data_IF_555477015633
#
_entry.id   IF_555477015633
#
_cell.length_a   1.000
_cell.length_b   1.000
_cell.length_c   1.000
_cell.angle_alpha   90.00
_cell.angle_beta   90.00
_cell.angle_gamma   90.00
#
_symmetry.space_group_name_H-M   'P 1'
#
loop_
_entity.id
_entity.type
_entity.pdbx_description
1 polymer ?
#
# COMPACT_ATOMS: atom_id res chain seq x y z
N UNK A 1 5.75 -29.62 -23.56
CA UNK A 1 6.83 -31.12 -24.14
C UNK A 1 6.51 -32.42 -23.22
N UNK A 2 7.51 -32.02 -21.86
CA UNK A 2 7.70 -32.35 -20.86
C UNK A 2 6.33 -33.40 -20.24
N UNK A 3 5.29 -33.18 -20.19
CA UNK A 3 4.11 -33.35 -19.72
C UNK A 3 3.19 -34.34 -20.82
N UNK A 4 3.54 -33.85 -22.38
CA UNK A 4 3.48 -34.37 -23.49
C UNK A 4 3.79 -35.81 -23.70
N UNK A 5 5.01 -36.16 -23.87
CA UNK A 5 6.10 -37.03 -23.31
C UNK A 5 5.74 -37.92 -22.28
N UNK A 6 5.37 -37.67 -21.09
CA UNK A 6 4.87 -38.51 -20.21
C UNK A 6 3.63 -39.13 -20.09
N UNK A 7 2.57 -38.36 -20.21
CA UNK A 7 1.39 -39.00 -20.62
C UNK A 7 1.52 -39.77 -22.27
N UNK A 8 2.05 -39.51 -22.86
CA UNK A 8 2.09 -40.71 -24.59
C UNK A 8 2.44 -41.60 -24.13
N UNK A 9 4.29 -41.78 -23.21
CA UNK A 9 4.15 -43.07 -22.51
C UNK A 9 3.05 -43.33 -21.59
N UNK A 10 2.51 -42.93 -20.47
CA UNK A 10 1.41 -43.89 -19.91
C UNK A 10 0.78 -44.56 -20.88
N UNK A 11 -0.33 -43.80 -21.86
CA UNK A 11 -1.23 -44.02 -22.81
C UNK A 11 -0.87 -45.07 -23.72
N UNK A 12 0.65 -45.23 -24.30
CA UNK A 12 1.48 -46.35 -24.51
C UNK A 12 0.81 -47.31 -23.88
N UNK A 13 1.97 -47.49 -22.67
CA UNK A 13 2.27 -48.89 -21.90
C UNK A 13 0.60 -49.38 -21.56
N UNK A 14 -0.93 -48.47 -21.31
CA UNK A 14 -2.32 -49.22 -21.31
C UNK A 14 -2.50 -49.34 -22.59
N UNK A 15 -2.03 -49.39 -24.03
CA UNK A 15 -2.08 -49.68 -25.13
C UNK A 15 -1.79 -51.14 -24.99
N UNK A 16 -0.30 -51.15 -24.55
CA UNK A 16 0.61 -52.43 -24.59
C UNK A 16 -0.32 -53.41 -24.18
N UNK A 17 -0.51 -53.12 -22.80
CA UNK A 17 -1.84 -54.05 -21.92
C UNK A 17 -2.66 -54.23 -22.63
N UNK A 18 -3.59 -53.80 -23.39
CA UNK A 18 -4.87 -53.88 -23.92
C UNK A 18 -4.42 -55.03 -25.19
N UNK A 19 -3.52 -54.58 -25.81
CA UNK A 19 -2.79 -55.56 -26.98
C UNK A 19 -2.33 -57.34 -26.09
N UNK A 20 -1.82 -57.10 -24.66
CA UNK A 20 -1.60 -58.68 -24.41
C UNK A 20 -2.63 -59.22 -24.05
N UNK A 21 -3.63 -58.17 -23.50
CA UNK A 21 -4.77 -59.13 -22.76
C UNK A 21 -6.14 -59.44 -24.06
N UNK A 22 -5.60 -58.59 -25.20
CA UNK A 22 -6.48 -59.43 -26.53
C UNK A 22 -5.81 -59.96 -26.65
N UNK A 23 -4.74 -60.58 -27.01
CA UNK A 23 -3.66 -61.78 -27.62
C UNK A 23 -4.23 -62.99 -26.70
N UNK A 24 -3.72 -62.75 -25.79
CA UNK A 24 -4.14 -64.05 -24.50
C UNK A 24 -5.21 -64.21 -24.77
N UNK A 25 -6.43 -63.08 -24.56
CA UNK A 25 -7.94 -64.04 -25.16
C UNK A 25 -8.29 -64.65 -26.42
N UNK A 26 -7.28 -64.52 -27.00
CA UNK A 26 -7.21 -65.12 -28.58
C UNK A 26 -6.62 -66.83 -28.53
N UNK A 27 -5.92 -66.25 -27.41
CA UNK A 27 -5.06 -68.10 -27.50
C UNK A 27 -6.01 -69.00 -26.58
N UNK A 28 -6.87 -68.26 -25.62
CA UNK A 28 -7.62 -69.16 -24.68
C UNK A 28 -9.15 -69.81 -25.58
N UNK A 29 -9.49 -69.10 -26.92
CA UNK A 29 -11.10 -69.36 -27.84
C UNK A 29 -10.18 -70.80 -28.38
N UNK A 30 -8.18 -70.82 -28.79
CA UNK A 30 -8.64 -72.19 -29.30
C UNK A 30 -8.49 -73.51 -28.69
N UNK A 31 -8.66 -74.45 -29.88
CA UNK A 31 -8.79 -76.01 -28.36
C UNK A 31 -7.55 -75.99 -27.70
N UNK A 32 -7.84 -76.74 -26.80
CA UNK A 32 -7.03 -77.43 -26.03
C UNK A 32 -6.08 -78.19 -26.59
N UNK A 33 -5.01 -77.45 -26.13
CA UNK A 33 -3.52 -78.51 -26.92
C UNK A 33 -2.83 -77.66 -28.31
N UNK A 34 -3.54 -76.69 -28.59
CA UNK A 34 -3.08 -75.88 -29.55
C UNK A 34 -1.74 -75.50 -29.21
N UNK A 35 -0.19 -75.88 -29.83
CA UNK A 35 1.01 -74.90 -29.61
C UNK A 35 0.68 -73.25 -30.35
N UNK A 36 0.90 -72.93 -28.93
CA UNK A 36 0.93 -71.07 -29.70
C UNK A 36 2.28 -70.46 -29.26
N UNK A 37 3.31 -70.16 -29.70
CA UNK A 37 4.69 -70.13 -29.88
C UNK A 37 4.80 -68.81 -29.00
N UNK A 38 5.21 -68.53 -27.89
CA UNK A 38 5.36 -67.91 -27.15
C UNK A 38 7.22 -67.22 -27.62
N UNK A 39 7.70 -66.11 -26.26
CA UNK A 39 9.45 -65.76 -26.17
C UNK A 39 10.03 -67.36 -25.95
N UNK A 40 10.42 -67.59 -26.63
CA UNK A 40 11.49 -68.57 -26.64
C UNK A 40 12.96 -68.30 -25.79
N UNK A 41 13.52 -69.12 -25.35
CA UNK A 41 14.99 -68.71 -24.36
C UNK A 41 15.92 -68.21 -25.07
N UNK A 42 16.11 -68.57 -26.60
CA UNK A 42 17.02 -67.66 -27.31
C UNK A 42 16.74 -66.34 -27.80
N UNK A 43 15.13 -66.19 -27.17
CA UNK A 43 14.71 -64.88 -27.92
C UNK A 43 14.63 -63.89 -26.75
N UNK A 44 15.51 -64.58 -25.81
CA UNK A 44 14.77 -63.16 -24.71
C UNK A 44 15.43 -62.26 -24.58
N UNK A 45 16.63 -62.22 -25.19
CA UNK A 45 17.74 -60.97 -25.56
C UNK A 45 17.23 -59.82 -26.63
N UNK A 46 15.79 -60.21 -27.28
CA UNK A 46 15.45 -59.56 -28.34
C UNK A 46 14.52 -58.14 -27.74
N UNK A 47 14.39 -57.57 -28.24
CA UNK A 47 13.45 -56.11 -27.78
C UNK A 47 12.26 -56.20 -27.86
N UNK A 48 11.48 -57.18 -28.35
CA UNK A 48 10.34 -57.89 -28.83
C UNK A 48 9.24 -58.00 -27.33
N UNK A 49 8.30 -57.66 -27.30
CA UNK A 49 7.35 -58.44 -26.11
C UNK A 49 6.98 -59.80 -26.59
N UNK A 50 6.16 -60.27 -25.97
CA UNK A 50 5.74 -61.39 -25.60
C UNK A 50 4.47 -61.90 -26.96
N UNK A 51 3.96 -60.99 -26.74
CA UNK A 51 2.55 -60.40 -27.74
C UNK A 51 2.77 -60.62 -28.94
N UNK A 52 3.72 -60.11 -29.60
CA UNK A 52 4.33 -59.70 -30.65
C UNK A 52 4.88 -61.83 -31.21
N UNK A 53 5.55 -62.36 -30.72
CA UNK A 53 5.39 -64.07 -30.64
C UNK A 53 3.98 -64.71 -30.85
N UNK A 54 3.33 -64.44 -29.91
CA UNK A 54 2.14 -64.83 -29.64
C UNK A 54 1.55 -64.38 -31.28
N UNK A 55 1.10 -63.00 -31.61
CA UNK A 55 0.59 -62.75 -32.36
C UNK A 55 0.50 -63.78 -34.14
N UNK A 56 2.26 -63.31 -34.17
CA UNK A 56 2.52 -64.13 -35.60
C UNK A 56 2.12 -65.59 -35.74
N UNK A 57 2.25 -66.43 -34.11
CA UNK A 57 1.81 -67.86 -34.40
C UNK A 57 0.19 -67.83 -34.64
N UNK A 58 -0.48 -66.83 -33.74
CA UNK A 58 -2.03 -66.91 -34.03
C UNK A 58 -2.62 -66.72 -35.50
N UNK A 59 -2.09 -65.81 -35.80
CA UNK A 59 -2.02 -65.17 -37.58
C UNK A 59 -1.91 -66.36 -38.22
N UNK A 60 -0.59 -67.61 -37.83
CA UNK A 60 -0.30 -68.52 -38.23
C UNK A 60 -1.58 -69.65 -39.10
N UNK A 61 -2.22 -69.49 -37.41
CA UNK A 61 -3.52 -70.52 -37.35
C UNK A 61 -4.50 -70.08 -38.26
N UNK A 62 -4.85 -68.62 -38.83
CA UNK A 62 -5.64 -68.06 -39.52
C UNK A 62 -6.73 -66.79 -38.26
N UNK A 63 -6.11 -67.26 -37.13
CA UNK A 63 -6.81 -65.99 -35.92
C UNK A 63 -6.66 -64.44 -36.16
N UNK A 64 -7.36 -63.87 -37.29
CA UNK A 64 -7.03 -62.40 -37.20
C UNK A 64 -7.23 -61.74 -35.85
N UNK A 65 -6.51 -60.64 -36.29
CA UNK A 65 -6.53 -59.30 -35.07
C UNK A 65 -7.96 -58.81 -35.17
N UNK A 66 -8.35 -58.17 -34.09
CA UNK A 66 -9.23 -57.70 -33.23
C UNK A 66 -9.00 -56.51 -33.23
N UNK A 67 -8.67 -55.69 -33.73
CA UNK A 67 -8.88 -53.76 -33.03
C UNK A 67 -9.96 -53.48 -32.64
N UNK A 68 -10.96 -54.10 -32.65
CA UNK A 68 -12.50 -53.62 -31.96
C UNK A 68 -12.03 -53.91 -30.82
N UNK A 69 -11.68 -55.43 -30.33
CA UNK A 69 -11.17 -56.23 -29.00
C UNK A 69 -10.81 -55.41 -28.78
N UNK A 70 -9.28 -55.27 -29.33
CA UNK A 70 -8.32 -54.29 -28.54
C UNK A 70 -8.70 -52.96 -28.07
N UNK A 71 -9.58 -52.32 -28.57
CA UNK A 71 -10.38 -50.84 -29.04
C UNK A 71 -11.07 -50.65 -27.37
N UNK A 72 -11.94 -52.17 -26.99
CA UNK A 72 -12.33 -52.11 -26.35
C UNK A 72 -12.15 -52.15 -24.69
N UNK A 73 -10.85 -53.18 -24.60
CA UNK A 73 -10.24 -53.51 -23.68
C UNK A 73 -9.51 -52.38 -22.82
N UNK A 74 -9.05 -51.13 -24.35
CA UNK A 74 -8.03 -50.19 -24.20
C UNK A 74 -8.84 -48.98 -23.08
N UNK A 75 -10.28 -48.66 -23.91
CA UNK A 75 -11.22 -47.57 -23.92
C UNK A 75 -11.78 -48.57 -22.06
N UNK A 76 -11.69 -49.54 -21.51
CA UNK A 76 -11.89 -50.07 -20.73
C UNK A 76 -11.13 -49.60 -19.35
N UNK A 77 -9.52 -50.06 -19.43
CA UNK A 77 -8.62 -49.09 -18.89
C UNK A 77 -8.33 -47.68 -19.04
N UNK A 78 -8.82 -47.10 -19.69
CA UNK A 78 -8.69 -45.62 -20.21
C UNK A 78 -10.40 -45.06 -19.03
N UNK A 79 -11.23 -45.81 -18.90
CA UNK A 79 -12.46 -45.54 -18.28
C UNK A 79 -12.65 -44.33 -17.43
N UNK A 80 -11.65 -45.11 -16.65
CA UNK A 80 -11.46 -44.53 -14.86
C UNK A 80 -11.16 -43.07 -15.16
N UNK A 81 -10.50 -42.66 -16.31
CA UNK A 81 -10.03 -41.19 -16.90
C UNK A 81 -10.40 -40.79 -17.45
N UNK A 82 -11.56 -41.19 -17.77
CA UNK A 82 -12.41 -40.59 -18.95
C UNK A 82 -12.48 -39.78 -20.07
N UNK A 83 -11.48 -40.92 -20.90
CA UNK A 83 -10.64 -40.78 -22.09
C UNK A 83 -11.74 -41.31 -23.46
N UNK A 84 -11.41 -40.70 -24.43
CA UNK A 84 -12.06 -41.64 -25.45
C UNK A 84 -10.69 -41.87 -26.53
N UNK A 85 -10.54 -43.43 -26.54
CA UNK A 85 -9.65 -43.52 -27.69
C UNK A 85 -9.72 -44.04 -28.95
N UNK A 86 -8.80 -43.96 -30.13
CA UNK A 86 -9.13 -44.49 -31.37
C UNK A 86 -8.04 -45.02 -31.96
N UNK A 87 -8.70 -46.10 -32.58
CA UNK A 87 -6.98 -47.07 -32.84
C UNK A 87 -6.90 -46.93 -34.21
N UNK A 88 -5.53 -46.82 -34.55
CA UNK A 88 -4.83 -47.02 -36.18
C UNK A 88 -4.43 -48.63 -36.49
N UNK A 89 -4.66 -49.53 -37.70
CA UNK A 89 -3.61 -49.89 -37.87
C UNK A 89 -2.86 -49.58 -39.14
N UNK A 90 -1.71 -49.24 -38.88
CA UNK A 90 -0.03 -48.79 -39.35
C UNK A 90 0.45 -50.00 -40.29
N UNK A 91 -0.02 -50.28 -41.62
CA UNK A 91 0.90 -51.24 -42.54
C UNK A 91 1.93 -50.34 -43.35
N UNK A 92 3.11 -51.01 -42.78
CA UNK A 92 4.45 -49.98 -43.74
C UNK A 92 4.41 -50.15 -44.95
N UNK A 93 3.80 -49.05 -45.41
CA UNK A 93 3.74 -48.96 -46.94
C UNK A 93 3.92 -47.38 -46.72
N UNK A 94 5.32 -45.77 -46.27
CA UNK A 94 4.88 -45.38 -45.80
C UNK A 94 4.38 -44.60 -45.08
N UNK A 95 4.08 -45.22 -43.99
CA UNK A 95 3.14 -44.84 -42.25
C UNK A 95 2.39 -44.51 -43.21
N UNK A 96 1.08 -45.02 -43.87
CA UNK A 96 -0.11 -45.32 -43.46
C UNK A 96 -1.19 -46.05 -43.22
N UNK A 97 -2.29 -45.38 -42.21
CA UNK A 97 -3.41 -45.94 -41.44
C UNK A 97 -3.96 -46.80 -42.57
N UNK A 98 -3.62 -47.87 -42.69
CA UNK A 98 -4.66 -48.74 -43.67
C UNK A 98 -5.88 -48.91 -42.41
N UNK A 99 -6.38 -49.41 -41.49
CA UNK A 99 -7.21 -49.38 -40.87
C UNK A 99 -7.66 -48.95 -39.43
N UNK A 100 -9.01 -47.91 -39.85
CA UNK A 100 -8.60 -46.96 -38.58
C UNK A 100 -10.35 -47.45 -37.57
N UNK A 101 -10.53 -47.20 -36.15
CA UNK A 101 -11.60 -47.76 -35.54
C UNK A 101 -12.78 -46.49 -35.67
N UNK A 102 -12.50 -45.39 -35.84
CA UNK A 102 -13.06 -44.12 -35.71
C UNK A 102 -12.32 -43.03 -36.68
N UNK A 103 -13.26 -42.48 -37.02
CA UNK A 103 -12.55 -40.89 -38.11
C UNK A 103 -11.35 -40.07 -37.13
N UNK A 104 -10.39 -39.70 -38.22
CA UNK A 104 -9.84 -38.47 -37.64
C UNK A 104 -9.97 -37.37 -37.64
N UNK A 105 -10.05 -37.29 -36.08
CA UNK A 105 -10.40 -36.38 -35.60
C UNK A 105 -8.87 -35.15 -34.90
N UNK A 106 -8.95 -34.56 -35.93
CA UNK A 106 -7.57 -33.76 -35.76
C UNK A 106 -7.59 -32.56 -35.50
N UNK A 107 -7.82 -33.00 -33.98
CA UNK A 107 -8.06 -31.74 -32.88
C UNK A 107 -6.57 -31.39 -32.77
N UNK A 108 -5.62 -29.93 -32.49
CA UNK A 108 -4.64 -29.97 -32.38
C UNK A 108 -4.10 -30.21 -31.11
N UNK A 109 -4.80 -30.72 -30.20
CA UNK A 109 -4.58 -30.84 -28.57
C UNK A 109 -4.68 -32.78 -29.00
N UNK A 110 -4.57 -33.32 -30.04
CA UNK A 110 -4.48 -35.15 -30.07
C UNK A 110 -3.06 -35.39 -29.23
N UNK A 111 -3.67 -36.76 -29.02
CA UNK A 111 -1.92 -37.38 -28.31
C UNK A 111 -1.74 -38.44 -28.91
N UNK A 112 -0.93 -38.76 -29.24
CA UNK A 112 -0.36 -39.91 -30.18
C UNK A 112 0.05 -40.88 -29.39
N UNK A 113 -0.16 -42.10 -29.23
CA UNK A 113 0.69 -43.06 -28.32
C UNK A 113 2.24 -43.61 -29.09
N UNK A 114 3.15 -44.27 -28.68
CA UNK A 114 4.07 -44.55 -29.82
C UNK A 114 3.64 -45.98 -30.97
N UNK A 115 4.35 -46.21 -31.43
CA UNK A 115 4.10 -47.17 -32.80
C UNK A 115 4.35 -48.15 -31.52
N UNK A 116 3.10 -49.07 -31.56
CA UNK A 116 3.62 -50.50 -31.18
C UNK A 116 3.65 -51.74 -32.37
N UNK A 117 4.92 -51.89 -32.35
CA UNK A 117 4.74 -53.34 -33.42
C UNK A 117 4.32 -54.84 -32.88
N UNK A 118 3.68 -55.29 -34.18
CA UNK A 118 2.64 -56.26 -33.79
C UNK A 118 3.60 -57.58 -34.90
N UNK A 119 4.37 -57.23 -35.68
CA UNK A 119 5.16 -58.28 -35.88
C UNK A 119 6.75 -57.89 -35.99
N UNK A 120 7.43 -58.56 -36.40
CA UNK A 120 9.10 -58.16 -35.82
C UNK A 120 9.79 -57.49 -36.88
N UNK A 121 9.41 -57.66 -38.18
CA UNK A 121 9.25 -56.67 -39.27
C UNK A 121 9.28 -55.51 -39.14
N UNK A 122 8.63 -54.93 -38.47
CA UNK A 122 7.39 -53.91 -38.27
C UNK A 122 6.44 -53.36 -39.68
N UNK A 123 6.20 -54.52 -40.16
CA UNK A 123 5.13 -54.24 -41.03
C UNK A 123 4.19 -54.02 -40.86
N UNK A 124 3.18 -54.16 -39.50
CA UNK A 124 1.86 -53.86 -38.99
C UNK A 124 2.49 -53.35 -37.65
N UNK A 125 2.09 -52.37 -37.61
CA UNK A 125 2.07 -51.18 -35.98
C UNK A 125 0.88 -51.36 -35.79
N UNK A 126 0.45 -50.90 -34.48
CA UNK A 126 -0.58 -50.33 -33.78
C UNK A 126 -0.04 -49.27 -33.24
N UNK A 127 -1.21 -48.19 -33.49
CA UNK A 127 -0.99 -46.46 -32.61
C UNK A 127 -2.58 -46.05 -32.30
N UNK A 128 -2.30 -45.62 -30.74
CA UNK A 128 -3.49 -45.64 -30.44
C UNK A 128 -3.42 -43.58 -30.44
N UNK A 129 -5.07 -43.04 -31.05
CA UNK A 129 -4.81 -41.51 -30.48
C UNK A 129 -6.04 -41.38 -29.57
N UNK A 130 -5.60 -40.01 -29.21
CA UNK A 130 -6.49 -39.82 -28.00
C UNK A 130 -7.08 -38.62 -27.93
N UNK A 131 -8.36 -38.54 -28.70
CA UNK A 131 -9.02 -36.83 -28.57
C UNK A 131 -8.97 -36.15 -27.38
N UNK A 132 -9.49 -34.54 -27.10
CA UNK A 132 -9.75 -33.89 -26.15
C UNK A 132 -8.94 -34.37 -24.79
N UNK A 133 -7.47 -34.28 -25.07
CA UNK A 133 -6.82 -34.29 -23.82
C UNK A 133 -6.40 -32.77 -23.48
N UNK A 134 -7.11 -31.73 -24.07
CA UNK A 134 -6.69 -30.49 -23.77
C UNK A 134 -6.88 -30.29 -22.30
N UNK A 135 -8.26 -30.72 -21.50
CA UNK A 135 -8.44 -30.82 -19.91
C UNK A 135 -7.37 -31.47 -19.53
N UNK A 136 -7.06 -32.53 -19.51
CA UNK A 136 -5.47 -33.03 -18.94
C UNK A 136 -4.99 -31.75 -18.50
N UNK A 137 -4.39 -31.50 -19.87
CA UNK A 137 -3.31 -30.46 -19.77
C UNK A 137 -3.62 -29.39 -18.74
N UNK A 138 -4.92 -28.63 -19.27
CA UNK A 138 -5.42 -27.75 -17.91
C UNK A 138 -5.60 -28.14 -16.33
N UNK A 139 -6.05 -29.01 -16.39
CA UNK A 139 -6.05 -29.78 -15.20
C UNK A 139 -4.26 -30.06 -14.24
N UNK A 140 -3.16 -30.43 -15.21
CA UNK A 140 -2.13 -31.01 -14.66
C UNK A 140 -1.24 -29.45 -14.47
N UNK A 141 -1.61 -28.86 -15.50
CA UNK A 141 -1.23 -27.51 -15.66
C UNK A 141 -2.05 -26.46 -14.64
N UNK A 142 -3.11 -26.24 -14.36
CA UNK A 142 -4.11 -25.49 -13.97
C UNK A 142 -2.99 -24.76 -12.55
N UNK A 143 -2.64 -25.58 -11.60
CA UNK A 143 -1.99 -25.40 -10.55
C UNK A 143 -0.97 -24.42 -10.50
N UNK A 144 -0.02 -24.29 -11.39
CA UNK A 144 1.74 -23.72 -12.12
C UNK A 144 0.91 -22.63 -12.55
N UNK A 145 0.16 -22.15 -13.39
CA UNK A 145 -0.71 -20.96 -13.59
C UNK A 145 -1.51 -19.93 -12.87
N UNK A 146 -1.72 -20.75 -12.11
CA UNK A 146 -2.81 -20.37 -10.80
C UNK A 146 -1.41 -19.57 -9.80
N UNK A 147 -0.82 -20.34 -9.30
CA UNK A 147 0.85 -20.12 -8.50
C UNK A 147 1.16 -19.03 -9.16
N UNK A 148 1.93 -18.43 -10.68
CA UNK A 148 1.83 -17.62 -11.61
C UNK A 148 1.58 -16.15 -11.11
N UNK A 149 -0.26 -16.94 -11.82
CA UNK A 149 -0.98 -15.67 -12.03
C UNK A 149 -0.68 -14.98 -10.38
N UNK A 150 -1.27 -16.16 -9.52
CA UNK A 150 -0.69 -15.06 -7.99
C UNK A 150 0.33 -14.61 -7.88
N UNK A 151 1.54 -14.91 -8.00
CA UNK A 151 2.84 -14.72 -7.76
C UNK A 151 3.28 -13.07 -8.63
N UNK A 152 2.16 -12.67 -9.72
CA UNK A 152 2.15 -11.37 -10.85
C UNK A 152 1.56 -10.73 -10.19
N UNK A 153 0.46 -10.74 -9.60
CA UNK A 153 -0.27 -9.75 -8.88
C UNK A 153 0.11 -9.62 -7.71
N UNK A 154 0.68 -10.39 -6.88
CA UNK A 154 1.84 -9.97 -6.00
C UNK A 154 3.19 -9.15 -6.20
N UNK A 155 3.91 -9.30 -6.98
CA UNK A 155 4.77 -8.20 -7.07
C UNK A 155 4.26 -7.45 -7.93
N UNK A 156 2.99 -6.98 -8.97
CA UNK A 156 2.41 -5.90 -8.97
C UNK A 156 2.10 -4.64 -8.01
N UNK A 157 1.13 -5.64 -7.01
CA UNK A 157 0.89 -4.63 -5.84
C UNK A 157 1.93 -4.54 -5.28
N UNK A 158 3.04 -5.19 -4.62
CA UNK A 158 4.41 -4.87 -3.84
C UNK A 158 4.72 -3.51 -5.09
N UNK A 159 4.98 -3.41 -5.99
CA UNK A 159 5.51 -2.32 -7.14
C UNK A 159 5.09 -0.85 -6.78
N UNK A 160 3.43 -1.18 -6.85
CA UNK A 160 2.63 -0.33 -7.03
C UNK A 160 2.62 0.49 -5.25
N UNK A 161 2.76 -0.52 -4.44
CA UNK A 161 3.11 0.55 -3.34
C UNK A 161 4.47 1.07 -2.70
N UNK A 162 5.10 0.25 -3.26
CA UNK A 162 6.75 1.39 -3.54
C UNK A 162 6.40 2.53 -4.32
N UNK A 163 5.79 2.21 -5.47
CA UNK A 163 5.71 3.65 -6.09
C UNK A 163 5.16 4.81 -4.97
N UNK A 164 4.02 4.22 -4.35
CA UNK A 164 3.42 5.66 -3.47
C UNK A 164 3.71 5.78 -2.09
N UNK A 165 4.41 4.88 -1.77
CA UNK A 165 5.76 5.28 -0.41
C UNK A 165 6.58 5.90 -0.93
N UNK A 166 7.54 6.00 -2.37
CA UNK A 166 8.65 6.77 -2.42
C UNK A 166 8.11 7.88 -2.92
N UNK A 167 6.83 8.25 -3.73
CA UNK A 167 6.18 9.40 -3.95
C UNK A 167 5.62 10.60 -2.57
N UNK A 168 5.03 9.97 -1.71
CA UNK A 168 5.05 10.07 -0.02
C UNK A 168 6.38 10.58 0.90
N UNK A 169 7.45 9.96 0.43
CA UNK A 169 8.61 10.02 0.97
C UNK A 169 9.18 11.61 0.20
N UNK A 170 9.15 11.73 -1.32
CA UNK A 170 9.71 12.69 -1.60
C UNK A 170 8.65 13.83 -1.57
N UNK A 171 7.27 14.11 -1.45
CA UNK A 171 6.42 15.06 -1.05
C UNK A 171 6.98 15.53 0.63
N UNK A 172 7.09 14.48 1.50
CA UNK A 172 7.87 15.22 2.96
C UNK A 172 9.28 15.59 3.02
N UNK A 173 9.88 15.13 1.35
CA UNK A 173 11.69 15.78 1.92
C UNK A 173 11.90 17.14 1.18
N UNK A 174 10.57 17.32 -0.25
CA UNK A 174 10.10 18.67 -0.63
C UNK A 174 9.77 19.89 0.50
N UNK A 175 8.71 19.41 0.84
CA UNK A 175 8.34 20.23 2.16
C UNK A 175 8.97 20.62 3.52
N UNK A 176 9.66 19.68 3.80
CA UNK A 176 11.21 20.00 4.21
C UNK A 176 11.98 20.95 3.45
N UNK A 177 12.75 20.68 2.47
CA UNK A 177 13.62 21.58 1.51
C UNK A 177 12.96 23.58 1.69
N UNK A 178 11.34 23.24 1.10
CA UNK A 178 10.62 24.09 1.00
C UNK A 178 10.27 25.42 2.38
N UNK A 179 10.13 24.50 3.51
CA UNK A 179 10.65 25.13 4.97
C UNK A 179 11.90 25.64 5.49
N UNK A 180 13.06 24.75 4.97
CA UNK A 180 14.02 25.12 5.87
C UNK A 180 14.66 26.41 4.65
N UNK A 181 13.99 26.79 3.14
CA UNK A 181 14.27 27.67 2.66
C UNK A 181 13.89 29.52 3.41
N UNK A 182 11.88 29.02 3.19
CA UNK A 182 11.52 29.54 4.22
C UNK A 182 12.09 30.27 5.09
N UNK A 183 12.45 29.04 6.17
CA UNK A 183 12.86 29.82 7.46
C UNK A 183 14.15 30.71 7.21
N UNK A 184 15.09 30.54 6.48
CA UNK A 184 16.19 30.99 6.35
C UNK A 184 15.94 32.58 5.79
N UNK A 185 15.12 32.18 4.42
CA UNK A 185 14.32 33.87 4.29
C UNK A 185 14.11 34.68 5.44
N UNK A 186 13.36 34.04 6.02
CA UNK A 186 12.44 34.55 7.28
C UNK A 186 13.49 35.23 8.25
N UNK A 187 14.21 34.14 8.77
CA UNK A 187 15.16 34.64 9.79
C UNK A 187 16.43 35.74 9.26
N UNK A 188 16.71 35.72 7.71
CA UNK A 188 17.05 37.04 6.82
C UNK A 188 17.03 38.44 7.30
N UNK A 189 15.55 38.15 7.27
CA UNK A 189 14.76 39.52 7.38
C UNK A 189 15.48 40.72 8.76
N UNK A 190 15.01 40.03 9.81
CA UNK A 190 14.99 40.27 11.20
C UNK A 190 16.75 40.66 11.11
N UNK A 191 17.14 39.84 10.69
CA UNK A 191 18.76 39.89 10.90
C UNK A 191 19.65 40.86 9.91
N UNK A 192 19.04 41.55 8.67
CA UNK A 192 19.15 42.19 8.27
C UNK A 192 18.85 43.81 8.61
N UNK A 193 17.60 43.97 9.40
CA UNK A 193 17.25 45.13 10.44
C UNK A 193 18.27 44.66 11.06
N UNK A 194 18.52 44.02 12.03
CA UNK A 194 19.41 44.33 12.86
C UNK A 194 20.83 45.08 12.76
N UNK A 195 21.72 44.06 11.12
CA UNK A 195 22.69 44.96 11.03
C UNK A 195 22.66 46.49 10.35
N UNK A 196 21.59 46.83 10.29
CA UNK A 196 21.65 48.15 9.07
C UNK A 196 21.25 48.91 10.66
N UNK A 197 20.84 48.41 12.03
CA UNK A 197 20.64 49.73 13.02
C UNK A 197 22.04 49.61 13.43
N UNK A 198 22.81 48.25 13.58
CA UNK A 198 24.05 48.72 14.51
C UNK A 198 24.91 49.70 13.20
N UNK A 199 25.06 49.48 11.73
CA UNK A 199 25.46 50.13 10.65
C UNK A 199 25.17 51.23 11.34
N UNK A 200 23.78 51.82 11.27
CA UNK A 200 23.52 53.27 11.43
C UNK A 200 24.41 53.76 12.79
N UNK A 201 24.09 53.06 13.74
CA UNK A 201 24.53 53.36 14.98
C UNK A 201 26.27 53.71 15.66
N UNK A 202 26.93 52.90 14.10
CA UNK A 202 28.61 52.46 14.35
C UNK A 202 28.72 54.19 13.76
N UNK A 203 28.14 54.28 12.50
CA UNK A 203 28.33 55.61 12.06
C UNK A 203 28.62 56.93 12.37
N UNK A 204 27.87 57.15 13.65
CA UNK A 204 28.28 58.01 14.22
C UNK A 204 26.72 59.27 13.77
N UNK A 205 26.09 58.84 13.10
CA UNK A 205 24.67 59.57 12.16
C UNK A 205 23.70 59.85 13.12
N UNK A 206 23.60 59.22 14.25
CA UNK A 206 22.43 59.58 15.36
C UNK A 206 23.26 59.83 16.81
N UNK A 207 24.19 60.17 16.64
CA UNK A 207 24.62 60.37 18.06
C UNK A 207 24.05 62.11 18.45
N UNK A 208 23.96 62.76 17.34
CA UNK A 208 23.06 64.73 17.87
C UNK A 208 21.67 64.27 17.84
N UNK A 209 20.89 62.89 17.58
CA UNK A 209 20.01 62.61 17.80
C UNK A 209 19.80 61.17 18.62
N UNK A 210 18.87 62.01 20.01
CA UNK A 210 19.05 60.54 20.83
C UNK A 210 17.81 60.02 21.00
N UNK A 211 16.89 60.56 20.47
CA UNK A 211 15.60 59.70 20.50
C UNK A 211 15.45 59.11 19.11
N UNK A 212 16.04 59.73 18.15
CA UNK A 212 16.27 58.54 17.00
C UNK A 212 16.94 57.23 17.45
N UNK A 213 18.05 57.32 17.86
CA UNK A 213 19.13 56.53 18.55
C UNK A 213 18.17 55.07 18.89
N UNK A 214 17.13 55.59 20.21
CA UNK A 214 16.68 55.02 21.16
C UNK A 214 15.53 54.07 20.36
N UNK A 215 14.77 54.90 19.39
CA UNK A 215 13.81 54.34 18.67
C UNK A 215 14.27 52.91 17.58
N UNK A 216 15.71 53.12 16.66
CA UNK A 216 16.84 51.86 16.15
C UNK A 216 17.27 50.97 17.32
N UNK A 217 17.15 51.13 18.30
CA UNK A 217 17.84 50.21 19.44
C UNK A 217 16.60 49.18 19.37
N UNK A 218 15.41 50.08 19.87
CA UNK A 218 14.46 49.52 20.37
C UNK A 218 13.62 48.24 19.27
N UNK A 219 14.05 48.76 17.84
CA UNK A 219 13.84 48.11 16.36
C UNK A 219 14.62 46.82 16.38
N UNK A 220 16.15 47.20 17.20
CA UNK A 220 16.90 45.81 17.00
C UNK A 220 16.41 45.00 18.55
N UNK A 221 15.99 45.36 19.01
CA UNK A 221 15.83 44.94 20.54
C UNK A 221 14.15 43.87 20.05
N UNK A 222 13.56 44.75 19.65
CA UNK A 222 12.22 43.65 18.58
C UNK A 222 12.61 42.23 17.90
N UNK A 223 13.14 43.09 17.31
CA UNK A 223 14.17 41.81 16.22
C UNK A 223 14.68 40.65 16.76
N UNK A 224 15.57 40.95 17.65
CA UNK A 224 16.31 39.54 18.37
C UNK A 224 15.19 39.17 19.10
N UNK A 225 14.22 39.79 20.25
CA UNK A 225 13.28 38.77 20.91
C UNK A 225 12.63 37.89 19.41
N UNK A 226 12.17 38.61 18.29
CA UNK A 226 11.29 37.59 17.33
C UNK A 226 12.14 36.73 17.27
N UNK A 227 13.63 36.90 16.90
CA UNK A 227 14.49 35.16 16.46
C UNK A 227 14.53 34.35 17.70
N UNK A 228 15.20 34.87 19.08
CA UNK A 228 15.25 33.93 19.78
C UNK A 228 13.50 33.53 19.62
N UNK A 229 12.10 33.96 20.17
CA UNK A 229 11.34 33.26 19.83
C UNK A 229 10.88 32.23 18.53
N UNK A 230 11.43 32.61 17.74
CA UNK A 230 11.72 31.72 16.49
C UNK A 230 12.46 30.17 16.91
N UNK A 231 13.57 30.64 17.39
CA UNK A 231 14.25 29.46 17.62
C UNK A 231 14.19 28.75 18.64
N UNK A 232 13.53 29.14 19.91
CA UNK A 232 12.81 28.96 20.71
C UNK A 232 11.48 27.32 20.30
N UNK A 233 10.76 27.72 19.50
CA UNK A 233 9.86 27.43 18.75
C UNK A 233 10.47 25.69 18.32
N UNK A 234 11.37 26.42 16.93
CA UNK A 234 12.19 24.83 16.60
C UNK A 234 12.62 24.11 17.34
N UNK A 235 13.23 24.16 18.55
CA UNK A 235 13.97 23.77 19.37
C UNK A 235 12.49 23.02 20.51
N UNK A 236 10.92 23.47 20.30
CA UNK A 236 10.43 22.94 21.06
C UNK A 236 9.56 21.75 20.67
N UNK A 237 9.21 22.33 19.29
CA UNK A 237 8.96 21.40 18.43
C UNK A 237 9.74 19.76 17.87
N UNK A 238 11.43 20.33 17.82
CA UNK A 238 12.08 19.28 17.87
C UNK A 238 11.86 18.31 19.07
N UNK A 239 12.00 18.97 20.11
CA UNK A 239 12.05 18.08 21.68
C UNK A 239 10.68 16.94 21.67
N UNK A 240 9.46 17.91 20.95
CA UNK A 240 7.79 17.13 21.39
C UNK A 240 7.89 15.69 20.01
N UNK A 241 8.68 15.99 19.03
CA UNK A 241 8.79 14.85 18.14
C UNK A 241 10.04 13.83 18.49
N UNK A 242 10.50 14.24 19.79
CA UNK A 242 11.36 12.76 19.98
C UNK A 242 10.80 12.50 20.85
N UNK A 243 9.47 12.46 21.32
CA UNK A 243 9.14 11.94 22.74
C UNK A 243 9.94 12.16 24.02
N UNK A 244 10.45 13.32 24.00
CA UNK A 244 11.66 13.57 25.13
C UNK A 244 11.16 14.40 26.24
N UNK A 245 9.86 14.87 25.77
CA UNK A 245 9.41 16.33 26.74
C UNK A 245 8.68 15.81 27.48
N UNK A 246 9.19 16.25 28.93
CA UNK A 246 8.06 16.03 30.26
C UNK A 246 7.63 17.39 30.19
N UNK A 247 6.14 17.37 30.22
CA UNK A 247 4.83 18.38 30.25
C UNK A 247 5.09 18.85 31.96
N UNK A 248 4.96 19.56 32.53
CA UNK A 248 4.77 19.88 33.94
C UNK A 248 3.26 20.57 34.28
N UNK A 249 2.47 19.67 33.97
CA UNK A 249 0.76 19.72 34.21
C UNK A 249 0.81 20.12 35.77
N UNK A 250 0.10 21.00 35.58
CA UNK A 250 -0.72 21.78 36.99
C UNK A 250 -2.84 22.31 36.78
N UNK A 251 -2.70 22.72 37.66
CA UNK A 251 -3.76 23.70 37.45
C UNK A 251 -3.95 24.87 37.16
N UNK A 252 -4.10 25.49 35.75
CA UNK A 252 -3.89 26.66 35.68
C UNK A 252 -5.39 27.43 35.21
N UNK A 253 -4.85 28.74 36.21
CA UNK A 253 -5.81 29.78 36.22
C UNK A 253 -5.85 30.50 34.81
N UNK A 254 -7.54 30.24 33.85
CA UNK A 254 -7.54 30.53 32.71
C UNK A 254 -7.43 32.07 32.95
N UNK A 255 -8.37 32.81 33.58
CA UNK A 255 -8.76 34.19 33.70
C UNK A 255 -7.60 35.32 33.56
N UNK A 256 -6.73 35.20 34.15
CA UNK A 256 -5.56 36.07 34.40
C UNK A 256 -4.60 35.66 33.53
N UNK A 257 -4.54 34.58 32.67
CA UNK A 257 -3.34 33.91 31.59
C UNK A 257 -4.29 34.79 30.26
N UNK A 258 -5.22 34.58 30.18
CA UNK A 258 -6.07 35.13 29.12
C UNK A 258 -6.19 36.33 28.80
N UNK A 259 -6.48 37.17 30.22
CA UNK A 259 -6.30 38.36 30.29
C UNK A 259 -5.11 39.01 29.89
N UNK A 260 -3.94 38.77 30.70
CA UNK A 260 -2.57 39.16 30.08
C UNK A 260 -2.39 38.86 28.52
N UNK A 261 -2.75 37.76 28.14
CA UNK A 261 -2.50 37.61 26.75
C UNK A 261 -3.92 38.26 25.69
N UNK A 262 -4.62 39.08 25.80
CA UNK A 262 -5.36 40.32 25.40
C UNK A 262 -4.90 41.19 25.43
N UNK A 263 -4.56 41.66 26.66
CA UNK A 263 -4.04 43.17 27.02
C UNK A 263 -2.72 43.00 26.21
N UNK A 264 -1.81 42.18 25.83
CA UNK A 264 -0.24 42.33 24.73
C UNK A 264 -0.70 42.10 23.78
N UNK A 265 -2.12 41.60 22.79
CA UNK A 265 -2.18 41.88 21.73
C UNK A 265 -3.10 42.87 21.39
N UNK A 266 -3.72 43.38 22.27
CA UNK A 266 -4.61 44.77 22.00
C UNK A 266 -3.50 45.74 21.83
N UNK A 267 -2.85 46.41 22.91
CA UNK A 267 -1.73 46.81 23.23
C UNK A 267 -0.64 47.34 21.53
N UNK A 268 0.06 46.02 21.03
CA UNK A 268 0.42 45.74 19.48
C UNK A 268 0.26 45.44 18.56
N UNK A 269 -1.85 45.69 18.59
CA UNK A 269 -2.55 45.50 17.42
C UNK A 269 -1.43 46.69 16.36
N UNK A 270 -1.55 46.20 15.33
CA UNK A 270 -1.29 47.37 14.09
C UNK A 270 -2.92 47.41 13.14
N UNK A 271 -3.37 46.98 13.48
CA UNK A 271 -5.44 46.65 13.00
C UNK A 271 -6.45 47.16 14.50
N UNK A 272 -7.53 47.48 14.08
CA UNK A 272 -8.55 47.31 15.04
C UNK A 272 -9.08 45.66 15.46
N UNK A 273 -8.62 45.67 16.53
CA UNK A 273 -8.65 43.97 17.28
C UNK A 273 -9.69 44.16 18.58
N UNK A 274 -10.82 43.45 17.93
CA UNK A 274 -11.87 43.28 19.35
C UNK A 274 -11.61 41.72 19.88
N UNK A 275 -11.56 41.88 21.27
CA UNK A 275 -11.03 40.55 22.41
C UNK A 275 -12.28 40.38 23.40
N UNK A 276 -12.70 38.95 23.03
CA UNK A 276 -14.15 38.87 24.28
C UNK A 276 -13.43 37.84 24.93
N UNK A 277 -13.69 37.88 26.31
CA UNK A 277 -13.51 36.65 26.96
C UNK A 277 -14.57 36.26 27.90
N UNK A 278 -15.01 34.75 27.38
CA UNK A 278 -16.29 34.27 28.33
C UNK A 278 -15.55 32.95 28.56
N UNK A 279 -15.30 32.44 29.76
CA UNK A 279 -14.59 31.43 30.87
C UNK A 279 -15.50 30.81 31.56
N UNK A 280 -16.24 29.81 30.89
CA UNK A 280 -17.32 29.44 32.09
C UNK A 280 -16.18 28.31 33.03
N UNK A 281 -15.33 27.65 33.00
CA UNK A 281 -14.37 26.92 33.10
C UNK A 281 -13.16 27.34 33.41
N UNK A 282 -12.94 27.73 34.58
CA UNK A 282 -11.91 28.36 34.99
C UNK A 282 -10.83 27.81 35.32
N UNK A 283 -10.54 27.01 35.44
CA UNK A 283 -8.92 25.72 35.58
C UNK A 283 -8.82 25.03 34.29
N UNK A 284 -7.87 25.02 34.09
CA UNK A 284 -7.03 23.95 32.97
C UNK A 284 -6.24 23.09 33.60
N UNK A 285 -6.38 21.64 33.50
CA UNK A 285 -5.00 20.76 33.73
C UNK A 285 -3.92 20.72 32.66
N UNK A 286 -2.73 21.71 32.88
CA UNK A 286 -1.87 22.13 31.83
C UNK A 286 -0.74 22.56 32.52
N UNK A 287 0.59 22.08 31.27
CA UNK A 287 1.57 23.20 31.26
C UNK A 287 1.39 24.69 30.96
N UNK A 288 1.69 25.19 31.84
CA UNK A 288 1.72 26.76 31.76
C UNK A 288 1.54 27.45 31.01
N UNK A 289 3.13 27.69 30.83
CA UNK A 289 4.05 27.70 29.78
C UNK A 289 3.75 27.50 28.37
N UNK A 290 3.58 25.92 28.22
CA UNK A 290 3.04 25.54 26.50
C UNK A 290 1.63 25.91 26.28
N UNK A 291 1.01 26.04 27.67
CA UNK A 291 -0.60 26.49 27.03
C UNK A 291 -0.88 28.15 26.34
N UNK A 292 -0.17 28.71 27.37
CA UNK A 292 0.09 30.28 27.28
C UNK A 292 0.66 30.43 25.95
N UNK A 293 1.90 29.68 24.94
CA UNK A 293 2.38 29.75 23.69
C UNK A 293 1.17 29.34 22.87
N UNK A 294 0.44 28.55 23.31
CA UNK A 294 -0.76 27.86 22.17
C UNK A 294 -1.54 28.58 22.36
N UNK A 295 -2.37 29.92 23.34
CA UNK A 295 -3.23 30.35 22.78
C UNK A 295 -2.40 31.80 22.01
N UNK A 296 -1.84 32.20 22.17
CA UNK A 296 -0.68 33.08 22.02
C UNK A 296 -0.69 32.68 20.01
N UNK A 297 -0.11 31.94 19.81
CA UNK A 297 -0.56 31.23 18.62
C UNK A 297 -1.74 31.26 17.88
N UNK A 298 -2.68 30.44 18.80
CA UNK A 298 -3.77 31.14 17.70
C UNK A 298 -4.58 32.55 17.26
N UNK A 299 -4.48 33.29 18.54
CA UNK A 299 -4.89 34.59 18.44
C UNK A 299 -3.85 35.23 17.82
N UNK A 300 -2.57 35.01 17.37
CA UNK A 300 -1.62 35.25 16.35
C UNK A 300 -2.27 34.92 15.02
N UNK A 301 -2.64 33.81 14.42
CA UNK A 301 -2.95 33.51 13.72
C UNK A 301 -4.07 33.79 13.13
N UNK A 302 -5.43 34.23 14.40
CA UNK A 302 -6.78 34.84 14.02
C UNK A 302 -6.44 36.54 13.64
N UNK A 303 -5.43 37.32 14.05
CA UNK A 303 -5.09 38.42 13.50
C UNK A 303 -4.78 38.76 12.59
N UNK A 304 -3.85 37.61 11.83
CA UNK A 304 -2.69 37.56 10.47
C UNK A 304 -3.79 36.97 9.26
N UNK A 305 -4.81 36.08 9.80
CA UNK A 305 -5.87 35.64 8.80
C UNK A 305 -6.89 36.18 8.81
N UNK A 306 -7.59 37.45 9.00
CA UNK A 306 -8.64 38.63 8.91
C UNK A 306 -7.86 39.44 8.06
N UNK A 307 -9.17 40.46 8.04
CA UNK A 307 -9.53 41.68 6.97
C UNK A 307 -8.71 43.19 7.82
N UNK A 308 -9.54 43.87 7.90
CA UNK A 308 -9.02 45.20 8.68
C UNK A 308 -9.51 45.42 10.09
N UNK A 309 -10.49 44.49 9.72
CA UNK A 309 -10.47 44.49 11.39
C UNK A 309 -10.95 42.85 11.89
N UNK A 310 -10.63 42.48 13.36
CA UNK A 310 -11.40 41.49 13.70
C UNK A 310 -11.65 41.05 14.86
N UNK A 311 -12.54 40.45 15.06
CA UNK A 311 -13.40 40.38 16.52
C UNK A 311 -13.16 39.08 16.78
N UNK A 312 -12.43 38.40 17.91
CA UNK A 312 -11.81 37.34 18.43
C UNK A 312 -12.56 37.53 19.97
N UNK A 313 -13.03 36.12 20.17
CA UNK A 313 -13.51 35.19 20.94
C UNK A 313 -12.75 34.20 21.79
N UNK A 314 -12.19 34.00 22.93
CA UNK A 314 -11.90 33.31 23.85
C UNK A 314 -13.08 32.56 24.91
N UNK A 315 -13.06 31.47 24.72
CA UNK A 315 -13.85 30.85 25.59
C UNK A 315 -12.97 29.36 26.30
N UNK A 316 -14.05 29.16 27.68
CA UNK A 316 -13.87 27.61 27.99
C UNK A 316 -15.13 27.33 28.90
N UNK A 317 -14.70 25.96 28.48
CA UNK A 317 -16.36 25.38 29.57
C UNK A 317 -15.92 23.70 29.62
N UNK A 318 -16.65 23.55 30.44
CA UNK A 318 -16.54 21.83 30.37
C UNK A 318 -17.31 20.90 29.84
N UNK A 319 -16.49 20.33 28.98
CA UNK A 319 -17.24 19.06 28.56
C UNK A 319 -16.78 17.94 28.88
N UNK A 320 -17.50 16.56 29.48
CA UNK A 320 -17.40 15.76 29.73
C UNK A 320 -16.37 15.65 30.88
N UNK A 321 -15.02 15.04 30.49
CA UNK A 321 -13.57 14.55 31.23
C UNK A 321 -12.84 15.77 31.02
N UNK A 322 -12.96 16.52 29.62
CA UNK A 322 -12.12 17.76 29.35
C UNK A 322 -12.48 19.20 29.80
N UNK A 323 -11.58 20.31 29.93
CA UNK A 323 -11.94 21.22 30.34
C UNK A 323 -11.34 21.55 28.30
N UNK A 324 -12.63 22.10 27.99
CA UNK A 324 -12.67 22.85 26.25
C UNK A 324 -11.99 24.15 26.19
N UNK A 325 -10.91 24.84 25.94
CA UNK A 325 -11.02 26.09 25.39
C UNK A 325 -10.66 26.42 23.59
N UNK A 326 -11.63 27.35 23.72
CA UNK A 326 -11.75 27.51 22.08
C UNK A 326 -11.31 29.19 22.23
N UNK A 327 -10.82 29.14 20.99
CA UNK A 327 -10.33 30.53 20.26
C UNK A 327 -11.35 30.71 18.74
N UNK A 328 -12.41 31.99 18.51
CA UNK A 328 -13.17 31.86 17.75
C UNK A 328 -12.81 33.41 17.22
N UNK A 329 -12.78 33.79 15.61
CA UNK A 329 -12.80 34.28 15.17
C UNK A 329 -13.66 35.10 13.61
N UNK A 330 -13.99 36.03 13.54
CA UNK A 330 -14.45 36.22 12.17
C UNK A 330 -13.56 36.58 10.96
N UNK A 331 -12.41 36.04 10.44
CA UNK A 331 -11.61 36.16 9.30
C UNK A 331 -11.70 35.02 8.56
N UNK A 332 -11.19 35.04 7.73
CA UNK A 332 -11.12 34.53 6.25
C UNK A 332 -11.93 33.07 6.48
N UNK A 333 -11.54 32.42 7.50
CA UNK A 333 -11.93 31.22 7.48
C UNK A 333 -11.30 30.32 6.99
N UNK A 334 -11.02 28.88 6.73
CA UNK A 334 -10.35 27.86 6.21
C UNK A 334 -11.40 26.47 5.16
N UNK A 335 -10.60 26.21 4.17
CA UNK A 335 -11.45 25.43 3.10
C UNK A 335 -11.66 24.48 3.95
N UNK A 336 -12.83 23.85 3.76
CA UNK A 336 -12.51 22.30 4.15
C UNK A 336 -11.86 20.70 4.00
N UNK A 337 -10.89 21.37 2.67
CA UNK A 337 -9.74 20.68 2.14
C UNK A 337 -8.71 20.98 2.85
N UNK A 338 -7.86 22.30 3.35
CA UNK A 338 -7.23 22.94 3.98
C UNK A 338 -7.37 22.38 5.47
N UNK A 339 -8.80 22.52 5.84
CA UNK A 339 -8.76 21.91 7.68
C UNK A 339 -8.15 20.45 7.88
N UNK A 340 -8.57 19.48 6.82
CA UNK A 340 -7.43 18.26 6.96
C UNK A 340 -5.80 18.47 6.84
N UNK A 341 -4.92 19.02 6.86
CA UNK A 341 -3.81 19.15 6.55
C UNK A 341 -3.34 20.28 7.37
N UNK A 342 -3.56 21.53 8.20
CA UNK A 342 -3.66 22.57 8.54
C UNK A 342 -3.02 22.20 9.92
N UNK A 343 -2.69 21.11 10.48
CA UNK A 343 -1.87 21.02 11.33
C UNK A 343 -0.91 19.56 10.90
N UNK A 344 -0.47 19.66 9.57
CA UNK A 344 0.11 18.76 9.34
C UNK A 344 1.76 20.12 9.27
N UNK A 345 3.30 19.72 9.30
CA UNK A 345 4.29 20.45 9.69
C UNK A 345 4.47 20.98 7.96
N UNK A 346 4.84 22.39 8.15
CA UNK A 346 5.27 22.96 7.33
C UNK A 346 4.45 23.59 6.35
N UNK A 347 2.69 22.82 6.11
CA UNK A 347 1.41 23.15 5.75
C UNK A 347 0.97 24.80 5.65
N UNK A 348 1.17 25.15 4.50
CA UNK A 348 0.33 26.29 4.59
C UNK A 348 -0.62 26.59 3.94
N UNK A 349 -2.37 26.67 4.27
CA UNK A 349 -3.31 26.52 3.50
C UNK A 349 -3.17 28.02 2.14
N UNK A 350 -3.99 27.60 1.44
CA UNK A 350 -3.97 28.70 0.44
C UNK A 350 -4.98 30.42 0.80
N UNK A 351 -5.31 30.15 1.86
CA UNK A 351 -5.37 31.72 2.43
C UNK A 351 -4.16 32.76 2.80
N UNK A 352 -2.40 31.90 3.02
CA UNK A 352 -1.55 32.42 3.08
C UNK A 352 -1.41 33.30 1.74
N UNK A 353 -1.69 33.01 0.10
CA UNK A 353 -1.46 33.31 -0.81
C UNK A 353 -1.95 35.14 -0.69
N UNK A 354 -3.17 34.89 -0.22
CA UNK A 354 -3.74 36.17 -0.36
C UNK A 354 -3.12 37.69 0.17
N UNK A 355 -2.34 36.72 1.15
CA UNK A 355 -1.58 38.03 2.49
C UNK A 355 -0.04 38.54 1.81
N UNK A 356 -0.22 38.15 0.73
CA UNK A 356 1.49 38.57 0.10
C UNK A 356 1.91 39.98 -0.06
N UNK A 357 0.89 41.07 0.13
CA UNK A 357 0.95 42.03 0.05
C UNK A 357 1.24 43.14 1.36
N UNK A 358 0.87 42.32 2.21
CA UNK A 358 1.83 42.18 3.93
C UNK A 358 2.73 41.86 4.65
N UNK A 359 3.73 40.86 3.82
CA UNK A 359 5.47 40.73 4.38
C UNK A 359 5.18 39.74 5.82
N UNK A 360 4.00 39.56 5.94
CA UNK A 360 3.71 38.44 7.64
C UNK A 360 3.27 37.33 7.25
N UNK A 361 4.78 36.63 5.99
CA UNK A 361 4.84 35.00 5.89
C UNK A 361 4.69 34.12 6.98
N UNK A 362 3.68 33.23 7.73
CA UNK A 362 4.04 32.42 9.06
C UNK A 362 5.12 31.35 8.60
N UNK A 363 5.35 30.68 9.41
CA UNK A 363 6.54 29.59 9.00
C UNK A 363 5.89 28.30 8.92
N UNK A 364 4.28 27.86 8.76
CA UNK A 364 3.59 26.82 9.02
C UNK A 364 3.71 26.14 10.16
N UNK A 365 4.80 26.53 11.75
CA UNK A 365 4.96 25.70 12.45
C UNK A 365 3.65 25.98 13.62
N UNK A 366 3.06 27.27 13.48
CA UNK A 366 2.53 27.58 15.11
C UNK A 366 0.96 26.49 15.22
N UNK A 367 0.46 26.17 14.05
CA UNK A 367 -1.22 25.26 14.40
C UNK A 367 0.07 23.97 14.62
N UNK A 368 1.37 23.34 14.24
CA UNK A 368 1.69 22.55 14.81
C UNK A 368 2.00 22.21 15.28
N UNK A 369 2.51 23.27 16.14
CA UNK A 369 2.90 23.46 17.56
C UNK A 369 2.21 23.56 18.19
N UNK A 370 0.75 23.72 18.33
CA UNK A 370 -0.76 23.89 18.76
C UNK A 370 -0.74 22.05 19.25
N UNK A 371 -0.87 21.87 18.46
CA UNK A 371 -1.13 20.51 17.63
C UNK A 371 -0.26 19.20 18.99
N UNK A 372 1.14 19.39 18.50
CA UNK A 372 1.71 18.55 19.22
C UNK A 372 1.65 18.72 20.71
N UNK A 373 1.20 20.21 21.51
CA UNK A 373 1.51 20.72 22.37
C UNK A 373 0.01 20.03 23.23
N UNK A 374 -0.82 19.96 22.35
CA UNK A 374 -2.08 19.29 22.97
C UNK A 374 -1.93 18.14 23.30
N UNK A 375 -1.25 17.53 21.97
CA UNK A 375 -0.95 16.05 22.00
C UNK A 375 -0.20 15.21 23.50
N UNK A 376 0.50 16.08 23.67
CA UNK A 376 1.29 16.03 24.34
C UNK A 376 0.82 16.08 25.80
N UNK A 377 -0.49 17.19 26.07
CA UNK A 377 -0.96 16.97 27.36
C UNK A 377 -2.10 15.56 27.60
N UNK A 378 -2.15 14.67 26.63
CA UNK A 378 -3.24 14.06 25.92
C UNK A 378 -4.50 14.35 26.24
N UNK A 379 -4.39 15.42 25.18
CA UNK A 379 -5.65 16.17 24.52
C UNK A 379 -5.39 15.78 23.07
N UNK A 380 -6.82 16.96 22.46
CA UNK A 380 -7.45 16.93 20.90
C UNK A 380 -6.98 17.94 20.33
N UNK A 381 -7.39 18.56 19.57
CA UNK A 381 -7.79 20.04 18.84
C UNK A 381 -8.59 19.54 17.77
N UNK A 382 -9.62 20.44 17.65
CA UNK A 382 -10.92 20.50 16.52
C UNK A 382 -10.63 21.76 16.26
N UNK A 383 -11.00 22.33 14.76
CA UNK A 383 -11.21 22.90 13.77
C UNK A 383 -12.85 23.28 13.16
N UNK A 384 -13.56 24.14 13.54
CA UNK A 384 -14.97 24.27 12.55
C UNK A 384 -14.58 25.56 12.15
N UNK A 385 -14.75 25.66 10.56
CA UNK A 385 -14.42 26.75 9.99
C UNK A 385 -15.33 26.81 8.71
N UNK A 386 -15.66 28.18 8.36
CA UNK A 386 -16.45 28.37 7.32
C UNK A 386 -15.30 29.13 6.33
N UNK A 387 -15.36 29.13 4.93
CA UNK A 387 -14.39 30.00 4.46
C UNK A 387 -15.07 31.09 3.99
N UNK A 388 -14.51 32.53 4.44
CA UNK A 388 -15.07 34.15 4.25
C UNK A 388 -16.24 33.58 5.63
N UNK A 389 -16.01 33.22 6.34
CA UNK A 389 -17.30 33.47 7.48
C UNK A 389 -16.26 33.77 8.86
N UNK A 390 -15.93 32.38 9.26
CA UNK A 390 -15.11 32.19 10.45
C UNK A 390 -14.06 31.08 10.87
N UNK A 391 -13.60 31.34 11.79
CA UNK A 391 -12.86 30.07 12.11
C UNK A 391 -12.55 29.82 14.09
N UNK A 392 -12.93 28.94 14.36
CA UNK A 392 -13.14 28.18 15.52
C UNK A 392 -12.22 27.32 15.94
N UNK A 393 -11.29 27.44 16.32
CA UNK A 393 -10.56 26.05 17.55
C UNK A 393 -10.64 26.02 18.55
N UNK A 394 -10.53 24.61 19.29
CA UNK A 394 -10.96 24.16 20.43
C UNK A 394 -10.23 23.19 20.90
N UNK A 395 -9.65 23.35 21.72
CA UNK A 395 -8.31 22.47 22.87
C UNK A 395 -9.47 21.82 23.62
N UNK A 396 -9.20 20.64 23.81
CA UNK A 396 -9.72 19.83 24.13
C UNK A 396 -8.80 19.10 25.37
N UNK A 397 -8.38 19.06 26.95
CA UNK A 397 -7.27 19.14 27.72
C UNK A 397 -8.11 18.25 29.02
N UNK A 398 -7.43 16.84 28.97
CA UNK A 398 -8.36 16.13 30.02
C UNK A 398 -7.87 16.95 31.33
N UNK A 399 -8.99 16.39 32.69
CA UNK A 399 -8.77 17.27 33.32
C UNK A 399 -7.86 15.69 34.41
N UNK A 400 -7.50 16.24 35.70
CA UNK A 400 -6.54 15.37 36.29
C UNK A 400 -7.55 14.44 36.76
N UNK A 401 -8.37 14.46 37.00
CA UNK A 401 -9.33 12.93 37.36
C UNK A 401 -9.28 11.96 36.39
N UNK A 402 -9.06 12.23 34.86
CA UNK A 402 -8.99 11.81 33.71
C UNK A 402 -8.35 10.28 33.81
N UNK A 403 -6.74 10.86 34.00
CA UNK A 403 -5.36 9.84 33.94
C UNK A 403 -5.58 9.16 35.44
N UNK A 404 -6.33 9.31 36.54
CA UNK A 404 -6.25 8.58 37.50
C UNK A 404 -7.29 7.09 37.57
N UNK A 405 -8.42 7.60 36.39
CA UNK A 405 -9.38 6.44 36.06
C UNK A 405 -8.68 5.57 35.18
N UNK A 406 -8.65 6.00 33.86
CA UNK A 406 -7.58 5.02 33.05
C UNK A 406 -6.19 4.21 33.88
N UNK A 407 -5.49 4.78 35.39
CA UNK A 407 -4.72 4.22 35.29
C UNK A 407 -5.35 3.16 36.09
N UNK A 408 -6.44 3.37 36.58
CA UNK A 408 -7.05 2.26 37.66
C UNK A 408 -7.56 1.34 36.80
N UNK A 409 -7.74 1.32 35.45
CA UNK A 409 -8.12 0.40 34.44
C UNK A 409 -10.11 -0.13 34.62
N UNK A 410 -10.86 1.20 34.46
CA UNK A 410 -12.04 0.94 34.80
C UNK A 410 -12.80 1.58 33.68
#
# INVERSE_FOLDING_TARGET
LFVRNELSLQFSNLLEQAIYEETLSRCYKLPLGTPVKGKGRKEQKEKFSEYVYMHTSLEELGVPLSLESIGNIWNRLLKDKGYIAELGLIENRGGIIVKSLKGNDSSIFALETRDIPMRKDYSVMIRGNLGRVGYLFLKKMGSLFLSTTLLLVFVVGCIVFQIKTIRRQKQILKMREDFSYAMIHDMKTPLSSIAMVLNFLHSGKLDDKPEMKDKYCKIAEDETERLLSLANKILTISKLEVHKMTMNKKDVELHPMVRRIVDKFTANASKPVSMTIDLEEQYAYADEEYLEEVLCNLIDNSIKYSGEQVNVKIGSRKKDFYTVISVYDDGFGISYKDQQVIFNKYERGAASDRNKKGGAAGFGLGLNFVWQVVEAHEGRVMVNSLKDEFTEFSLFLPKQDYNNIIERGI
#
